data_IF_934508295520
#
_entry.id   IF_934508295520
#
_cell.length_a   1.000
_cell.length_b   1.000
_cell.length_c   1.000
_cell.angle_alpha   90.00
_cell.angle_beta   90.00
_cell.angle_gamma   90.00
#
_symmetry.space_group_name_H-M   'P 1'
#
loop_
_entity.id
_entity.type
_entity.pdbx_description
1 polymer ?
#
# COMPACT_ATOMS: atom_id res chain seq x y z
N UNK A 1 1.39 17.89 26.31
CA UNK A 1 1.12 17.85 25.00
C UNK A 1 2.66 17.36 24.19
N UNK A 2 3.95 18.05 24.54
CA UNK A 2 4.84 17.29 23.77
C UNK A 2 5.06 16.24 24.20
N UNK A 3 5.57 15.56 24.83
CA UNK A 3 6.03 13.94 25.01
C UNK A 3 4.72 13.04 23.48
N UNK A 4 3.54 13.47 23.87
CA UNK A 4 2.54 12.60 22.93
C UNK A 4 2.86 12.59 21.57
N UNK A 5 3.06 14.24 21.10
CA UNK A 5 3.64 14.63 19.52
C UNK A 5 4.23 13.98 19.39
N UNK A 6 5.99 13.88 20.08
CA UNK A 6 7.23 13.29 19.83
C UNK A 6 6.86 11.60 19.90
N UNK A 7 5.92 10.73 20.50
CA UNK A 7 5.48 9.43 20.19
C UNK A 7 5.00 9.30 19.00
N UNK A 8 4.38 10.26 18.56
CA UNK A 8 2.89 10.14 17.42
C UNK A 8 4.52 10.02 16.30
N UNK A 9 5.24 11.01 16.35
CA UNK A 9 6.54 11.50 15.30
C UNK A 9 6.79 10.52 15.28
N UNK A 10 7.31 10.00 16.07
CA UNK A 10 8.35 8.60 15.97
C UNK A 10 7.52 7.65 15.32
N UNK A 11 6.20 7.14 15.65
CA UNK A 11 5.30 6.46 15.33
C UNK A 11 5.10 6.63 14.17
N UNK A 12 4.90 7.70 13.17
CA UNK A 12 4.62 8.02 12.12
C UNK A 12 6.01 7.73 10.97
N UNK A 13 7.37 8.02 11.48
CA UNK A 13 8.68 8.23 11.26
C UNK A 13 8.79 6.44 10.90
N UNK A 14 8.62 5.67 11.47
CA UNK A 14 8.54 3.81 11.64
C UNK A 14 7.41 3.27 10.81
N UNK A 15 6.47 4.34 10.22
CA UNK A 15 5.45 3.54 9.63
C UNK A 15 6.08 3.71 8.05
N UNK A 16 6.91 5.41 7.88
CA UNK A 16 7.12 5.35 6.54
C UNK A 16 8.11 4.46 6.24
N UNK A 17 9.55 4.24 7.38
CA UNK A 17 10.21 3.31 6.76
C UNK A 17 9.71 2.07 6.54
N UNK A 18 8.59 1.28 6.98
CA UNK A 18 8.20 -0.07 6.45
C UNK A 18 7.27 0.07 5.21
N UNK A 19 6.63 1.45 4.72
CA UNK A 19 6.21 1.82 3.02
C UNK A 19 7.26 1.68 2.50
N UNK A 20 8.39 2.21 2.80
CA UNK A 20 9.30 2.16 2.00
C UNK A 20 10.24 0.88 1.75
N UNK A 21 9.91 0.03 3.11
CA UNK A 21 10.29 -1.28 2.44
C UNK A 21 9.38 -2.50 1.86
N UNK A 22 8.30 -1.89 2.20
CA UNK A 22 7.41 -2.78 1.13
C UNK A 22 7.46 -2.21 -0.13
N UNK A 23 7.21 -0.83 -0.67
CA UNK A 23 7.91 -0.71 -1.96
C UNK A 23 9.23 -0.39 -2.67
N UNK A 24 9.83 -1.11 -1.65
CA UNK A 24 11.63 -1.30 -2.13
C UNK A 24 11.18 -3.37 -2.64
N UNK A 25 10.05 -4.20 -1.68
CA UNK A 25 10.47 -5.31 -1.68
C UNK A 25 9.43 -5.47 -3.06
N UNK A 26 8.02 -4.55 -3.79
CA UNK A 26 7.67 -4.75 -4.72
C UNK A 26 8.68 -4.93 -5.80
N UNK A 27 9.69 -3.71 -5.47
CA UNK A 27 9.84 -3.16 -6.85
C UNK A 27 11.09 -4.30 -7.55
N UNK A 28 12.24 -4.96 -6.43
CA UNK A 28 12.99 -6.10 -6.42
C UNK A 28 11.78 -7.76 -6.42
N UNK A 29 10.92 -6.95 -6.26
CA UNK A 29 9.86 -9.36 -6.77
C UNK A 29 10.14 -9.49 -5.40
N UNK A 30 10.48 -9.42 -4.23
CA UNK A 30 10.58 -9.72 -3.03
C UNK A 30 9.44 -10.13 -2.00
N UNK A 31 8.15 -10.46 -2.93
CA UNK A 31 6.73 -10.59 -2.50
C UNK A 31 7.05 -11.70 -1.22
N UNK A 32 7.40 -12.67 -0.79
CA UNK A 32 7.92 -13.33 0.67
C UNK A 32 8.05 -12.35 1.56
N UNK A 33 8.30 -11.11 1.92
CA UNK A 33 8.50 -10.32 2.54
C UNK A 33 7.42 -9.42 3.00
N UNK A 34 6.26 -9.32 2.12
CA UNK A 34 5.55 -8.48 1.85
C UNK A 34 4.41 -9.12 2.89
N UNK A 35 4.11 -10.27 3.58
CA UNK A 35 3.18 -10.78 4.85
C UNK A 35 3.88 -9.97 5.83
N UNK A 36 5.64 -9.98 6.22
CA UNK A 36 5.72 -9.79 7.54
C UNK A 36 5.46 -8.13 7.81
N UNK A 37 5.85 -7.17 6.34
CA UNK A 37 5.77 -5.87 6.15
C UNK A 37 3.96 -5.61 6.43
N UNK A 38 3.50 -5.91 6.06
CA UNK A 38 2.24 -5.88 6.10
C UNK A 38 1.36 -6.27 7.83
N UNK A 39 2.07 -7.27 8.69
CA UNK A 39 1.70 -7.39 9.77
C UNK A 39 2.35 -6.00 10.85
N UNK A 40 3.45 -5.83 10.48
CA UNK A 40 4.32 -4.58 11.01
C UNK A 40 3.63 -3.34 10.68
N UNK A 41 3.17 -3.27 9.64
CA UNK A 41 2.04 -1.82 9.03
C UNK A 41 0.69 -1.64 10.03
N UNK A 42 -0.23 -2.99 9.79
CA UNK A 42 -1.20 -3.12 11.10
C UNK A 42 -0.87 -2.71 12.37
N UNK A 43 0.23 -3.47 13.41
CA UNK A 43 0.27 -3.30 14.66
C UNK A 43 0.93 -1.52 14.56
N UNK A 44 1.64 -1.13 14.00
CA UNK A 44 1.97 0.40 13.49
C UNK A 44 0.49 1.67 13.77
N UNK A 45 -0.30 0.98 12.55
CA UNK A 45 -1.43 1.64 12.71
C UNK A 45 -2.28 1.92 14.12
N UNK A 46 -2.55 0.51 14.62
CA UNK A 46 -3.39 0.19 16.00
C UNK A 46 -2.56 0.91 17.23
N UNK A 47 -0.91 1.14 17.12
CA UNK A 47 -0.15 2.04 18.11
C UNK A 47 -0.50 3.80 17.50
N UNK A 48 -0.76 4.48 16.54
CA UNK A 48 -0.78 5.43 16.03
C UNK A 48 -2.48 5.83 16.59
N UNK A 49 -2.94 4.86 16.22
CA UNK A 49 -4.36 5.23 17.02
C UNK A 49 -4.68 5.36 18.29
N UNK A 50 -4.00 4.58 19.31
CA UNK A 50 -3.97 4.62 20.70
C UNK A 50 -3.02 5.95 21.03
N UNK A 51 -2.02 6.31 20.39
CA UNK A 51 -1.06 7.44 20.54
C UNK A 51 -1.99 8.92 20.17
N UNK A 52 -2.87 9.08 19.15
CA UNK A 52 -3.73 9.77 18.69
C UNK A 52 -5.10 10.28 20.06
N UNK A 53 -5.25 9.01 20.42
CA UNK A 53 -6.48 9.42 21.49
C UNK A 53 -5.59 9.89 22.59
N UNK A 54 -4.44 8.96 23.29
CA UNK A 54 -3.60 9.48 23.84
C UNK A 54 -3.54 11.38 24.22
N UNK A 55 -3.24 11.69 22.96
CA UNK A 55 -2.92 13.19 22.50
C UNK A 55 -4.09 14.00 22.65
N UNK A 56 -5.30 13.38 22.00
CA UNK A 56 -6.51 13.94 22.15
C UNK A 56 -7.04 13.86 23.50
N UNK A 57 -6.68 13.19 24.84
CA UNK A 57 -7.15 13.01 25.90
C UNK A 57 -6.31 13.99 26.66
N UNK A 58 -5.34 14.15 26.35
CA UNK A 58 -4.01 15.00 26.81
C UNK A 58 -4.77 16.18 26.47
N UNK A 59 -5.04 16.55 25.62
CA UNK A 59 -5.81 18.07 25.21
C UNK A 59 -7.06 18.44 25.83
N UNK A 60 -7.95 17.77 25.37
CA UNK A 60 -9.33 18.33 26.19
C UNK A 60 -9.11 17.85 27.64
N UNK A 61 -8.26 17.41 28.50
CA UNK A 61 -8.15 17.27 29.88
C UNK A 61 -7.39 18.95 29.88
N UNK A 62 -7.05 19.95 29.34
CA UNK A 62 -6.24 20.91 29.35
C UNK A 62 -7.47 22.07 28.83
N UNK A 63 -8.72 21.03 28.81
CA UNK A 63 -9.74 22.50 28.09
C UNK A 63 -10.16 22.55 26.79
N UNK A 64 -9.19 22.16 25.61
CA UNK A 64 -8.74 22.26 24.45
C UNK A 64 -10.07 21.58 23.55
N UNK A 65 -10.58 21.84 22.75
CA UNK A 65 -11.70 20.89 21.69
C UNK A 65 -11.06 19.75 21.18
N UNK A 66 -11.83 18.59 21.47
CA UNK A 66 -11.02 17.37 20.12
C UNK A 66 -10.52 17.91 19.18
N UNK A 67 -10.11 16.95 18.28
CA UNK A 67 -9.77 16.93 17.46
C UNK A 67 -8.57 17.65 16.41
N UNK A 68 -8.68 18.79 15.43
CA UNK A 68 -7.23 18.95 15.29
C UNK A 68 -6.94 20.80 15.40
N UNK A 69 -8.38 21.46 15.52
CA UNK A 69 -8.10 22.61 16.25
C UNK A 69 -7.90 23.10 17.45
N UNK A 70 -8.32 21.61 18.19
CA UNK A 70 -7.84 21.84 20.01
C UNK A 70 -6.45 21.65 19.82
N UNK A 71 -5.85 20.72 19.00
CA UNK A 71 -4.31 20.18 19.01
C UNK A 71 -3.52 21.23 18.51
N UNK A 72 -4.12 22.12 17.17
CA UNK A 72 -3.32 23.12 17.02
C UNK A 72 -3.25 24.41 17.90
N UNK A 73 -4.30 24.85 18.83
CA UNK A 73 -4.17 25.66 20.15
C UNK A 73 -3.63 24.45 21.30
N UNK A 74 -3.65 23.90 21.52
CA UNK A 74 -2.94 23.19 22.52
C UNK A 74 -1.26 23.42 22.54
N UNK A 75 -0.96 23.34 21.08
CA UNK A 75 0.27 23.03 20.73
C UNK A 75 0.86 24.75 20.67
N UNK A 76 0.17 25.25 20.39
CA UNK A 76 0.54 26.47 20.65
C UNK A 76 0.79 27.30 21.81
N UNK A 77 -0.48 26.57 22.74
CA UNK A 77 -0.54 26.88 24.19
C UNK A 77 0.80 26.05 25.10
N UNK A 78 1.13 25.44 24.80
CA UNK A 78 2.67 24.85 25.42
C UNK A 78 4.06 25.24 24.62
N UNK A 79 4.14 26.16 24.11
CA UNK A 79 4.91 26.54 23.24
C UNK A 79 5.76 26.23 22.25
N UNK A 80 7.00 26.88 21.71
CA UNK A 80 7.71 26.84 20.50
C UNK A 80 7.85 25.58 20.14
N UNK A 81 8.16 24.62 21.30
CA UNK A 81 8.88 23.23 20.80
C UNK A 81 7.31 22.05 20.34
N UNK A 82 6.29 22.47 21.12
CA UNK A 82 5.34 21.70 21.07
C UNK A 82 4.36 22.08 19.66
N UNK A 83 4.61 23.35 18.97
CA UNK A 83 4.18 23.61 18.02
C UNK A 83 5.06 23.07 16.59
N UNK A 84 5.63 23.14 16.76
CA UNK A 84 7.30 22.59 16.00
C UNK A 84 7.02 20.82 15.98
N UNK A 85 6.82 19.94 17.22
CA UNK A 85 6.37 18.83 16.64
C UNK A 85 5.41 18.34 16.54
N UNK A 86 4.07 19.34 16.48
CA UNK A 86 3.01 19.10 15.52
C UNK A 86 3.36 19.34 14.40
N UNK A 87 4.02 20.61 13.95
CA UNK A 87 3.74 20.90 12.17
C UNK A 87 4.75 19.83 11.57
N UNK A 88 5.72 19.46 12.58
CA UNK A 88 6.14 18.05 11.73
C UNK A 88 5.67 16.63 11.35
N UNK A 89 4.91 16.80 12.73
CA UNK A 89 3.78 15.49 12.83
C UNK A 89 3.34 15.45 11.56
N UNK A 90 2.40 16.87 11.46
CA UNK A 90 1.51 16.98 10.47
C UNK A 90 2.21 16.52 8.75
N UNK A 91 3.32 17.67 8.75
CA UNK A 91 4.03 16.79 7.44
C UNK A 91 4.36 15.25 7.34
N UNK A 92 4.77 14.74 8.17
CA UNK A 92 4.86 13.39 7.85
C UNK A 92 3.63 12.76 7.59
N UNK A 93 2.44 13.04 8.24
CA UNK A 93 0.97 12.61 8.26
C UNK A 93 0.82 12.23 6.81
N UNK A 94 1.04 13.40 6.28
CA UNK A 94 0.67 13.92 4.55
C UNK A 94 1.77 12.87 3.72
N UNK A 95 2.83 13.00 4.17
CA UNK A 95 4.11 11.95 3.41
C UNK A 95 3.72 10.61 3.64
N UNK A 96 2.89 9.97 4.32
CA UNK A 96 2.74 8.72 5.14
C UNK A 96 0.95 8.48 4.09
N UNK A 97 0.25 9.06 3.87
CA UNK A 97 -0.88 9.29 3.29
C UNK A 97 -0.31 9.23 1.66
N UNK A 98 0.30 9.83 0.88
CA UNK A 98 1.13 9.80 -0.48
C UNK A 98 2.11 8.64 -0.94
N UNK A 99 2.40 7.95 0.20
CA UNK A 99 3.57 6.82 0.28
C UNK A 99 2.45 5.92 0.07
N UNK A 100 1.22 5.87 0.89
CA UNK A 100 0.89 4.77 1.02
C UNK A 100 -0.48 4.98 -0.33
N UNK A 101 -0.65 5.65 -0.90
CA UNK A 101 -1.33 5.45 -2.33
C UNK A 101 -0.75 5.08 -3.32
N UNK A 102 0.92 5.82 -3.22
CA UNK A 102 1.59 4.75 -4.43
C UNK A 102 2.18 3.68 -4.33
N UNK A 103 2.14 2.93 -3.15
CA UNK A 103 2.28 1.57 -2.93
C UNK A 103 1.08 0.79 -3.18
N UNK A 104 -0.43 1.48 -2.81
CA UNK A 104 -1.41 1.11 -3.57
C UNK A 104 -1.92 0.61 -4.83
N UNK A 105 -1.07 2.04 -5.46
CA UNK A 105 -0.86 1.95 -6.96
C UNK A 105 -0.53 0.59 -7.53
N UNK A 106 0.77 0.96 -7.04
CA UNK A 106 2.01 -0.58 -7.60
C UNK A 106 1.28 -1.90 -7.08
N UNK A 107 0.95 -2.22 -6.33
CA UNK A 107 -0.20 -3.55 -5.97
C UNK A 107 -0.95 -3.76 -6.92
N UNK A 108 -1.46 -2.57 -7.32
CA UNK A 108 -3.12 -2.32 -8.58
C UNK A 108 -2.31 -2.93 -9.93
N UNK A 109 -1.12 -2.62 -9.85
CA UNK A 109 -0.74 -2.51 -11.22
C UNK A 109 0.28 -4.29 -11.30
N UNK A 110 0.42 -4.46 -10.33
CA UNK A 110 0.87 -6.11 -9.94
C UNK A 110 0.29 -6.99 -10.59
N UNK A 111 -1.05 -6.77 -9.69
CA UNK A 111 -2.44 -7.48 -10.06
C UNK A 111 -2.89 -7.86 -11.07
N UNK A 112 -2.66 -6.26 -11.89
CA UNK A 112 -3.16 -6.32 -13.33
C UNK A 112 -2.21 -7.15 -14.27
N UNK A 113 -0.87 -7.05 -14.26
CA UNK A 113 0.46 -7.70 -14.44
C UNK A 113 0.34 -9.00 -14.47
N UNK A 114 -0.02 -9.38 -13.08
CA UNK A 114 0.07 -10.92 -12.81
C UNK A 114 -1.20 -11.53 -13.32
N UNK A 115 -2.51 -11.31 -13.24
CA UNK A 115 -3.98 -11.33 -13.69
C UNK A 115 -3.62 -11.60 -15.59
N UNK A 116 -2.92 -10.39 -16.09
CA UNK A 116 -2.72 -10.49 -17.90
C UNK A 116 -1.93 -11.44 -17.99
N UNK A 117 -0.63 -11.67 -17.18
CA UNK A 117 0.72 -12.99 -17.56
C UNK A 117 -0.31 -14.21 -17.51
N UNK A 118 -1.22 -14.53 -16.31
CA UNK A 118 -2.01 -15.57 -15.95
C UNK A 118 -3.15 -16.14 -17.30
N UNK A 119 -3.86 -14.90 -17.90
CA UNK A 119 -4.48 -14.80 -19.08
C UNK A 119 -3.25 -15.18 -20.75
N UNK A 120 -2.46 -14.80 -20.03
CA UNK A 120 -2.02 -14.73 -21.37
C UNK A 120 -1.52 -16.40 -21.53
N UNK A 121 -0.64 -16.90 -20.38
CA UNK A 121 0.03 -18.39 -19.98
C UNK A 121 -1.55 -19.37 -20.04
N UNK A 122 -2.59 -18.89 -20.00
CA UNK A 122 -3.85 -20.02 -20.08
C UNK A 122 -4.82 -19.88 -21.68
N UNK A 123 -4.47 -18.87 -22.44
CA UNK A 123 -4.39 -18.28 -23.77
C UNK A 123 -3.86 -19.37 -24.40
N UNK A 124 -2.35 -19.46 -24.18
CA UNK A 124 -1.40 -20.38 -24.46
C UNK A 124 -1.41 -21.83 -24.49
N UNK A 125 -2.36 -21.67 -23.52
CA UNK A 125 -2.23 -22.95 -22.96
C UNK A 125 -3.87 -23.60 -23.81
N UNK A 126 -4.23 -23.29 -24.65
CA UNK A 126 -5.62 -23.91 -25.45
C UNK A 126 -5.01 -24.83 -26.20
N UNK A 127 -5.36 -25.93 -25.95
CA UNK A 127 -4.50 -27.20 -26.35
C UNK A 127 -5.23 -26.77 -28.01
N UNK A 128 -4.02 -27.18 -29.25
CA UNK A 128 -4.14 -27.35 -30.17
C UNK A 128 -4.33 -28.76 -30.77
N UNK A 129 -4.53 -29.60 -29.40
CA UNK A 129 -5.16 -31.45 -29.00
C UNK A 129 -6.41 -31.58 -28.59
N UNK A 130 -7.50 -31.64 -29.20
CA UNK A 130 -8.70 -32.02 -28.39
C UNK A 130 -7.89 -33.63 -27.67
N UNK A 131 -9.03 -34.06 -26.80
CA UNK A 131 -8.79 -35.38 -25.69
C UNK A 131 -8.70 -36.46 -26.54
N UNK A 132 -9.12 -36.58 -28.15
CA UNK A 132 -9.02 -37.88 -29.05
C UNK A 132 -7.74 -37.37 -29.73
N UNK A 133 -6.39 -37.00 -29.62
CA UNK A 133 -4.83 -36.78 -30.13
C UNK A 133 -5.29 -35.88 -31.27
N UNK A 134 -6.41 -36.06 -32.48
CA UNK A 134 -6.90 -35.88 -33.80
C UNK A 134 -6.61 -34.30 -34.20
N UNK A 135 -5.12 -34.46 -34.86
CA UNK A 135 -5.03 -33.15 -35.67
C UNK A 135 -6.34 -33.08 -36.90
N UNK A 136 -6.60 -32.06 -36.26
CA UNK A 136 -7.49 -31.43 -37.48
C UNK A 136 -6.36 -31.09 -38.31
N UNK A 137 -5.85 -31.76 -39.04
CA UNK A 137 -4.96 -31.19 -40.24
C UNK A 137 -6.19 -29.99 -41.24
N UNK A 138 -5.86 -28.86 -41.09
CA UNK A 138 -6.24 -28.24 -42.10
C UNK A 138 -6.86 -28.37 -43.68
N UNK A 139 -7.61 -28.94 -44.35
CA UNK A 139 -8.13 -29.75 -45.31
C UNK A 139 -7.68 -28.48 -46.03
N UNK A 140 -6.87 -28.53 -46.66
CA UNK A 140 -6.39 -27.69 -47.46
C UNK A 140 -7.33 -28.60 -49.17
N UNK A 141 -8.13 -27.83 -49.46
CA UNK A 141 -9.13 -27.99 -50.27
C UNK A 141 -7.80 -27.94 -51.79
N UNK A 142 -7.03 -29.12 -52.12
CA UNK A 142 -6.10 -29.52 -52.97
C UNK A 142 -7.20 -30.48 -54.09
N UNK A 143 -7.96 -29.81 -54.85
CA UNK A 143 -8.84 -30.27 -55.43
C UNK A 143 -7.86 -30.21 -56.95
N UNK A 144 -7.05 -31.63 -57.17
CA UNK A 144 -6.15 -32.24 -58.35
C UNK A 144 -6.77 -32.32 -59.78
N UNK A 145 -6.61 -31.78 -61.00
CA UNK A 145 -6.77 -31.93 -61.97
C UNK A 145 -7.11 -33.46 -62.57
N UNK A 146 -7.77 -33.67 -63.08
CA UNK A 146 -7.83 -35.18 -64.65
C UNK A 146 -8.84 -34.12 -65.17
N UNK A 147 -8.20 -33.76 -66.60
CA UNK A 147 -7.97 -34.67 -67.79
C UNK A 147 -9.43 -35.72 -67.95
N UNK A 148 -10.03 -35.03 -69.61
CA UNK A 148 -11.34 -36.08 -70.08
C UNK A 148 -11.99 -35.07 -71.07
#
# INVERSE_FOLDING_TARGET
MLVHLLAEKSCVEEFLAVLDQEADAMKNGRFAELPQLTERKTGLLDRMAALDQARESAQVARGFEPGRAGADAAAAADGEASLAAWAALVELAQQARADNRRNGSMVYSQLDFTQNALHYLQASAQPFYGPDGIRKSASGTGTRLAVG
#
